data_IF_601421643778
#
_entry.id   IF_601421643778
#
_cell.length_a   1.000
_cell.length_b   1.000
_cell.length_c   1.000
_cell.angle_alpha   90.00
_cell.angle_beta   90.00
_cell.angle_gamma   90.00
#
_symmetry.space_group_name_H-M   'P 1'
#
loop_
_entity.id
_entity.type
_entity.pdbx_description
1 polymer ?
#
# COMPACT_ATOMS: atom_id res chain seq x y z
N UNK A 1 -3.62 0.82 -16.68
CA UNK A 1 -5.09 1.77 -16.08
C UNK A 1 -4.58 2.86 -15.35
N UNK A 2 -4.92 3.85 -16.16
CA UNK A 2 -5.37 5.02 -15.11
C UNK A 2 -6.73 5.20 -14.73
N UNK A 3 -6.71 5.95 -13.50
CA UNK A 3 -8.01 6.28 -12.87
C UNK A 3 -7.67 8.18 -12.67
N UNK A 4 -8.72 8.97 -13.17
CA UNK A 4 -9.06 10.15 -12.61
C UNK A 4 -9.44 10.50 -11.86
N UNK A 5 -9.20 11.19 -11.11
CA UNK A 5 -9.88 11.72 -9.47
C UNK A 5 -9.70 13.17 -9.56
N UNK A 6 -11.49 13.88 -8.89
CA UNK A 6 -11.42 15.64 -9.52
C UNK A 6 -11.64 15.73 -7.79
N UNK A 7 -10.44 16.10 -7.31
CA UNK A 7 -10.33 16.84 -5.67
C UNK A 7 -10.50 18.75 -5.76
N UNK A 8 -11.54 18.57 -4.61
CA UNK A 8 -11.32 20.23 -4.52
C UNK A 8 -10.20 21.17 -4.32
N UNK A 9 -9.83 22.18 -5.38
CA UNK A 9 -8.90 22.75 -5.77
C UNK A 9 -7.91 23.35 -3.91
N UNK A 10 -9.10 23.41 -2.62
CA UNK A 10 -8.11 23.60 -1.77
C UNK A 10 -6.76 22.58 -0.98
N UNK A 11 -7.09 21.27 -1.37
CA UNK A 11 -5.88 20.01 -1.36
C UNK A 11 -4.88 20.63 -1.83
N UNK A 12 -4.64 21.35 -3.27
CA UNK A 12 -3.58 21.09 -4.66
C UNK A 12 -2.73 22.34 -3.41
N UNK A 13 -3.08 23.08 -2.46
CA UNK A 13 -2.73 24.59 -1.90
C UNK A 13 -2.10 23.61 -0.39
N UNK A 14 -2.39 23.33 0.10
CA UNK A 14 -1.79 22.15 1.13
C UNK A 14 -1.07 20.79 1.06
N UNK A 15 -0.84 20.48 -0.52
CA UNK A 15 0.62 19.42 -0.81
C UNK A 15 0.62 20.18 -3.16
N UNK A 16 1.76 19.20 -2.76
CA UNK A 16 1.62 18.85 -4.65
C UNK A 16 0.81 17.73 -4.91
N UNK A 17 0.34 17.81 -5.66
CA UNK A 17 0.09 16.87 -6.94
C UNK A 17 0.33 15.52 -6.95
N UNK A 18 1.85 15.39 -6.83
CA UNK A 18 2.46 14.24 -6.69
C UNK A 18 2.36 13.36 -5.16
N UNK A 19 2.75 14.40 -3.94
CA UNK A 19 2.43 13.82 -2.96
C UNK A 19 1.17 13.26 -2.36
N UNK A 20 0.27 14.26 -3.14
CA UNK A 20 -1.59 13.60 -3.10
C UNK A 20 -1.57 12.47 -3.46
N UNK A 21 -1.08 11.82 -4.94
CA UNK A 21 -0.92 10.91 -5.19
C UNK A 21 -0.59 9.92 -4.66
N UNK A 22 0.97 10.19 -4.13
CA UNK A 22 1.39 9.06 -3.45
C UNK A 22 0.60 8.71 -1.78
N UNK A 23 -0.20 10.05 -1.43
CA UNK A 23 -1.10 9.39 -0.31
C UNK A 23 -2.34 8.89 -0.57
N UNK A 24 -3.04 9.07 -1.69
CA UNK A 24 -4.40 8.00 -2.47
C UNK A 24 -3.58 7.12 -3.09
N UNK A 25 -2.20 6.66 -3.17
CA UNK A 25 -2.30 5.00 -3.42
C UNK A 25 -2.27 4.52 -1.73
N UNK A 26 -0.93 4.94 -1.10
CA UNK A 26 -0.92 4.68 0.31
C UNK A 26 -2.35 4.41 1.13
N UNK A 27 -3.03 5.30 1.06
CA UNK A 27 -4.07 5.01 2.05
C UNK A 27 -4.70 4.00 1.19
N UNK A 28 -5.02 4.00 -0.07
CA UNK A 28 -6.07 2.57 -0.44
C UNK A 28 -5.15 1.34 -0.21
N UNK A 29 -3.81 1.51 -0.63
CA UNK A 29 -3.20 0.17 -0.30
C UNK A 29 -4.23 -0.45 1.29
N UNK A 30 -3.21 0.54 2.31
CA UNK A 30 -3.48 0.33 3.88
C UNK A 30 -5.29 -0.12 4.07
N UNK A 31 -5.93 0.96 3.57
CA UNK A 31 -7.21 0.58 3.90
C UNK A 31 -7.64 -0.82 2.89
N UNK A 32 -7.22 -1.51 1.65
CA UNK A 32 -7.37 -2.86 1.06
C UNK A 32 -6.75 -3.96 2.29
N UNK A 33 -5.75 -3.75 2.67
CA UNK A 33 -4.59 -4.31 3.53
C UNK A 33 -5.50 -4.85 4.43
N UNK A 34 -5.85 -3.84 5.36
CA UNK A 34 -6.98 -3.82 6.72
C UNK A 34 -8.04 -4.75 6.50
N UNK A 35 -8.70 -4.87 4.75
CA UNK A 35 -9.73 -5.31 4.88
C UNK A 35 -9.78 -6.66 4.21
N UNK A 36 -8.14 -7.48 4.50
CA UNK A 36 -7.68 -8.55 4.01
C UNK A 36 -8.41 -8.64 2.53
N UNK A 37 -8.38 -7.63 1.63
CA UNK A 37 -8.74 -7.76 0.41
C UNK A 37 -7.40 -8.12 -0.27
N UNK A 38 -6.11 -7.87 -0.02
CA UNK A 38 -5.15 -8.08 -0.52
C UNK A 38 -3.88 -8.47 -0.27
N UNK A 39 -3.10 -9.22 -0.44
CA UNK A 39 -1.77 -9.64 0.25
C UNK A 39 -0.82 -8.86 0.74
N UNK A 40 -0.18 -8.89 1.65
CA UNK A 40 1.29 -7.84 1.84
C UNK A 40 1.61 -6.86 0.16
N UNK A 41 2.63 -8.04 -0.25
CA UNK A 41 2.92 -7.71 -1.27
C UNK A 41 2.17 -7.41 -2.85
N UNK A 42 1.22 -7.40 -2.15
CA UNK A 42 0.41 -6.68 -3.24
C UNK A 42 -0.29 -5.45 -2.83
N UNK A 43 -0.64 -5.22 -1.76
CA UNK A 43 -0.57 -4.28 -1.11
C UNK A 43 0.44 -2.80 -1.68
N UNK A 44 1.55 -3.14 -1.01
CA UNK A 44 2.99 -2.78 -1.36
C UNK A 44 3.23 -1.91 -2.40
N UNK A 45 2.89 -3.21 -3.22
CA UNK A 45 3.15 -2.92 -5.08
C UNK A 45 1.84 -1.88 -5.16
N UNK A 46 0.58 -1.86 -5.03
CA UNK A 46 -0.23 -0.80 -5.35
C UNK A 46 0.37 0.66 -4.40
N UNK A 47 0.89 0.82 -3.63
CA UNK A 47 1.74 1.55 -2.87
C UNK A 47 3.43 2.33 -3.42
N UNK A 48 3.33 1.15 -4.47
CA UNK A 48 4.68 1.50 -4.92
C UNK A 48 5.99 1.73 -3.88
N UNK A 49 5.63 1.03 -2.59
CA UNK A 49 6.83 0.80 -1.56
C UNK A 49 7.58 -0.75 -1.62
N UNK A 50 8.19 -1.05 -1.55
CA UNK A 50 8.85 -2.52 -0.90
C UNK A 50 8.27 -2.89 0.36
N UNK A 51 8.02 -4.17 0.38
CA UNK A 51 7.24 -5.04 1.76
C UNK A 51 7.58 -4.20 3.03
N UNK A 52 8.90 -4.03 3.11
CA UNK A 52 9.55 -3.60 4.10
C UNK A 52 8.88 -2.33 4.80
N UNK A 53 9.26 -1.21 3.76
CA UNK A 53 8.67 0.00 3.91
C UNK A 53 6.97 -0.15 4.12
N UNK A 54 5.89 -0.62 3.00
CA UNK A 54 4.89 -0.58 3.60
C UNK A 54 4.46 -1.44 5.38
N UNK A 55 5.35 -2.38 5.61
CA UNK A 55 4.91 -3.01 7.05
C UNK A 55 5.29 -1.46 7.57
N UNK A 56 6.24 -0.87 7.76
CA UNK A 56 6.53 0.41 8.75
C UNK A 56 5.77 0.83 8.50
N UNK A 57 5.26 1.37 7.25
CA UNK A 57 3.41 2.31 7.35
C UNK A 57 2.65 1.53 7.53
N UNK A 58 2.05 0.38 7.92
CA UNK A 58 1.41 -0.56 8.45
C UNK A 58 1.57 0.03 10.10
N UNK A 59 2.31 -0.06 10.56
CA UNK A 59 2.86 -0.07 11.78
C UNK A 59 2.91 1.19 12.53
N UNK A 60 3.05 2.48 11.83
CA UNK A 60 2.52 3.71 11.62
C UNK A 60 1.10 4.37 11.89
N UNK A 61 0.20 3.48 10.87
CA UNK A 61 -1.31 3.49 10.79
C UNK A 61 -1.66 2.62 12.01
N UNK A 62 -1.14 2.11 12.50
CA UNK A 62 -1.84 1.22 13.78
C UNK A 62 -2.65 0.14 12.76
N UNK A 63 -2.43 -0.40 11.98
CA UNK A 63 -2.48 -1.74 11.31
C UNK A 63 -1.94 -2.87 11.52
N UNK A 64 -2.44 -3.68 12.04
CA UNK A 64 -1.43 -4.72 12.71
C UNK A 64 -1.08 -5.90 11.63
N UNK A 65 -0.33 -6.08 11.36
CA UNK A 65 0.81 -6.78 10.15
C UNK A 65 0.83 -8.35 11.05
N UNK A 66 -0.25 -9.23 11.09
CA UNK A 66 0.24 -10.34 11.54
C UNK A 66 0.93 -10.51 11.31
N UNK A 67 2.27 -11.00 11.95
CA UNK A 67 3.37 -12.17 11.30
C UNK A 67 2.84 -12.88 10.32
N UNK A 68 3.19 -12.74 8.99
CA UNK A 68 2.31 -13.85 7.92
C UNK A 68 3.55 -15.07 8.76
N UNK A 69 2.92 -16.23 9.24
CA UNK A 69 3.68 -17.18 8.91
C UNK A 69 5.02 -17.13 8.11
N UNK A 70 5.83 -17.57 8.29
CA UNK A 70 7.31 -17.51 7.54
C UNK A 70 6.93 -18.32 6.10
N UNK A 71 6.01 -19.70 6.38
CA UNK A 71 5.42 -20.22 4.87
C UNK A 71 4.43 -19.00 4.11
N UNK A 72 3.72 -18.25 4.83
CA UNK A 72 3.34 -17.54 4.03
C UNK A 72 4.16 -16.02 2.73
N UNK A 73 5.32 -15.40 4.12
CA UNK A 73 5.96 -14.70 3.58
C UNK A 73 6.69 -15.45 2.34
N UNK A 74 6.97 -16.60 2.41
CA UNK A 74 8.22 -17.29 1.40
C UNK A 74 6.67 -17.65 0.46
N UNK A 75 5.83 -18.36 0.48
CA UNK A 75 4.92 -17.99 -0.55
C UNK A 75 5.05 -16.67 -1.59
N UNK A 76 4.64 -15.89 -0.72
CA UNK A 76 4.68 -14.62 -1.02
C UNK A 76 6.15 -14.08 -2.25
N UNK A 77 6.47 -14.28 -1.47
CA UNK A 77 8.02 -13.73 -2.16
C UNK A 77 8.23 -14.83 -3.44
N UNK A 78 8.02 -16.55 -3.53
CA UNK A 78 7.77 -17.44 -3.90
C UNK A 78 7.20 -16.85 -5.62
N UNK A 79 6.02 -16.55 -5.42
CA UNK A 79 4.81 -15.12 -6.05
C UNK A 79 5.36 -14.48 -7.04
N UNK A 80 6.23 -13.77 -6.21
CA UNK A 80 6.94 -12.49 -6.91
C UNK A 80 7.91 -13.20 -7.69
N UNK A 81 8.97 -13.89 -7.48
CA UNK A 81 10.23 -14.23 -8.25
C UNK A 81 9.37 -15.46 -9.51
N UNK A 82 8.46 -16.55 -9.53
CA UNK A 82 8.14 -17.22 -10.19
C UNK A 82 7.56 -16.27 -11.80
N UNK A 83 8.18 -15.44 -11.74
CA UNK A 83 7.76 -14.51 -13.18
C UNK A 83 8.54 -14.92 -14.24
#
# INVERSE_FOLDING_TARGET
>A
MQIALNLPNEFVLLQSVSDIEKDIRLSYALWLFKGSKVTLAKAAELANLDIYDFMVECKRHEIPVINPSRKELLNELTSMNAL
#
